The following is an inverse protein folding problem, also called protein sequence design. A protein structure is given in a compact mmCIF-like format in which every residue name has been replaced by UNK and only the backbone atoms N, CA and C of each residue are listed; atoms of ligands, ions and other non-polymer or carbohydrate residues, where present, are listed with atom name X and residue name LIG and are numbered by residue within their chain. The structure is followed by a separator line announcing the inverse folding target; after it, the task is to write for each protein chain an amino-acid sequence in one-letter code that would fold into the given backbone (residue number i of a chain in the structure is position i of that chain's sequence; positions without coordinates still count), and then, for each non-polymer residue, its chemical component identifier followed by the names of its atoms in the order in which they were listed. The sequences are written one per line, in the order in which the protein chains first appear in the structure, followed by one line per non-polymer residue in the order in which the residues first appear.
data_IF_664014512338
#
_entry.id   IF_664014512338
#
_cell.length_a   1.000
_cell.length_b   1.000
_cell.length_c   1.000
_cell.angle_alpha   90.00
_cell.angle_beta   90.00
_cell.angle_gamma   90.00
#
_symmetry.space_group_name_H-M   'P 1'
#
loop_
_entity.id
_entity.type
_entity.pdbx_description
1 polymer ?
#
# COMPACT_ATOMS: atom_id res chain seq x y z
N UNK A 1 14.07 5.71 -16.35
CA UNK A 1 13.21 4.90 -15.46
C UNK A 1 12.97 5.85 -13.70
N UNK A 2 12.44 4.83 -13.40
CA UNK A 2 11.97 5.77 -11.54
C UNK A 2 13.33 5.55 -10.63
N UNK A 3 13.79 6.55 -10.42
CA UNK A 3 14.87 6.69 -9.59
C UNK A 3 15.43 5.31 -8.37
N UNK A 4 14.13 5.06 -8.21
CA UNK A 4 13.84 3.75 -7.10
C UNK A 4 13.91 2.48 -8.00
N UNK A 5 13.72 2.24 -9.03
CA UNK A 5 13.64 1.24 -9.89
C UNK A 5 15.38 1.24 -10.55
N UNK A 6 15.82 1.89 -10.83
CA UNK A 6 17.91 2.30 -10.84
C UNK A 6 18.37 1.89 -9.81
N UNK A 7 18.34 2.26 -8.65
CA UNK A 7 18.67 1.99 -7.63
C UNK A 7 18.50 0.59 -7.24
N UNK A 8 17.42 0.51 -6.94
CA UNK A 8 17.24 -1.79 -7.47
C UNK A 8 17.94 -2.02 -7.57
N UNK A 9 18.04 -1.79 -9.06
CA UNK A 9 18.67 -2.69 -10.17
C UNK A 9 20.35 -2.85 -10.27
N UNK A 10 20.54 -1.18 -10.04
CA UNK A 10 22.16 -0.84 -9.56
C UNK A 10 22.94 -1.41 -8.47
N UNK A 11 22.24 -1.09 -7.49
CA UNK A 11 22.96 -1.30 -6.10
C UNK A 11 22.28 -2.57 -5.08
N UNK A 12 21.03 -2.46 -4.86
CA UNK A 12 20.08 -3.66 -4.28
C UNK A 12 20.56 -4.74 -4.53
N UNK A 13 20.37 -5.46 -5.88
CA UNK A 13 20.29 -6.60 -6.77
C UNK A 13 21.86 -7.05 -6.58
N UNK A 14 22.77 -6.25 -6.54
CA UNK A 14 24.45 -6.45 -6.44
C UNK A 14 24.70 -6.90 -5.25
N UNK A 15 24.37 -6.00 -4.40
CA UNK A 15 24.48 -6.10 -2.72
C UNK A 15 23.73 -7.42 -1.72
N UNK A 16 22.36 -7.60 -2.10
CA UNK A 16 21.52 -9.49 -1.96
C UNK A 16 21.97 -10.31 -2.43
N UNK A 17 22.79 -10.07 -3.74
CA UNK A 17 23.68 -11.21 -4.35
C UNK A 17 24.29 -11.44 -3.74
N UNK A 18 25.74 -10.76 -3.37
CA UNK A 18 27.42 -11.14 -2.61
C UNK A 18 26.57 -11.52 -1.21
N UNK A 19 25.53 -11.14 -0.53
CA UNK A 19 25.20 -11.18 0.39
C UNK A 19 24.72 -12.38 0.99
N UNK A 20 23.94 -13.51 -0.08
CA UNK A 20 23.28 -14.51 0.03
C UNK A 20 23.49 -15.48 -0.90
N UNK A 21 24.35 -14.98 -1.67
CA UNK A 21 25.13 -15.86 -2.69
C UNK A 21 24.22 -16.32 -3.72
N UNK A 22 22.84 -16.20 -3.62
CA UNK A 22 22.12 -16.32 -4.82
C UNK A 22 22.91 -16.41 -6.35
N UNK A 23 22.12 -17.81 -6.82
CA UNK A 23 23.21 -18.13 -8.28
C UNK A 23 22.07 -17.73 -9.69
N UNK A 24 20.87 -17.44 -9.06
CA UNK A 24 19.81 -16.84 -10.27
C UNK A 24 19.55 -15.41 -9.98
N UNK A 25 19.47 -14.11 -10.66
CA UNK A 25 19.36 -13.04 -10.87
C UNK A 25 17.59 -12.84 -10.28
N UNK A 26 16.91 -14.15 -10.66
CA UNK A 26 15.81 -14.48 -10.89
C UNK A 26 15.10 -14.34 -9.30
N UNK A 27 15.97 -15.50 -8.33
CA UNK A 27 15.49 -15.47 -7.17
C UNK A 27 15.57 -14.12 -6.19
N UNK A 28 16.31 -13.11 -6.70
CA UNK A 28 16.39 -12.00 -5.97
C UNK A 28 15.10 -11.35 -5.23
N UNK A 29 14.68 -10.81 -4.24
CA UNK A 29 13.42 -10.30 -3.64
C UNK A 29 13.37 -9.16 -4.75
N UNK A 30 12.04 -8.86 -4.79
CA UNK A 30 11.49 -7.61 -5.48
C UNK A 30 10.14 -7.31 -4.81
N UNK A 31 9.71 -5.77 -4.48
CA UNK A 31 8.85 -5.37 -4.60
C UNK A 31 7.65 -5.90 -5.47
N UNK A 32 6.78 -6.24 -4.84
CA UNK A 32 5.46 -6.63 -6.01
C UNK A 32 4.27 -5.52 -6.16
N UNK A 33 4.46 -5.20 -4.38
CA UNK A 33 3.01 -4.34 -4.71
C UNK A 33 3.17 -3.15 -3.02
N UNK A 34 2.37 -2.32 -3.21
CA UNK A 34 2.16 -1.27 -2.12
C UNK A 34 0.79 -1.42 -1.96
N UNK A 35 0.46 -1.69 -0.94
CA UNK A 35 -1.07 -1.10 -0.59
C UNK A 35 -1.35 0.23 0.63
N UNK A 36 -2.18 0.82 0.46
CA UNK A 36 -1.76 1.98 1.44
C UNK A 36 -3.68 1.67 1.67
N UNK A 37 -3.86 1.82 3.11
CA UNK A 37 -4.67 1.32 3.46
C UNK A 37 -5.21 3.15 4.72
N UNK A 38 -6.63 3.23 4.77
CA UNK A 38 -7.08 4.22 5.54
C UNK A 38 -8.03 4.25 5.83
N UNK A 39 -8.31 3.86 7.56
CA UNK A 39 -9.26 3.47 8.17
C UNK A 39 -10.11 5.05 8.58
N UNK A 40 -11.89 5.06 7.92
CA UNK A 40 -12.67 6.09 8.00
C UNK A 40 -13.75 5.62 8.66
N UNK A 41 -13.61 5.62 10.35
CA UNK A 41 -14.35 5.09 11.39
C UNK A 41 -16.06 5.61 11.45
N UNK A 42 -16.16 6.97 10.84
CA UNK A 42 -16.94 8.33 10.77
C UNK A 42 -18.09 8.19 9.27
N UNK A 43 -17.12 7.13 8.09
CA UNK A 43 -17.99 7.07 7.07
C UNK A 43 -19.58 6.46 7.66
N UNK A 44 -19.45 5.49 8.23
CA UNK A 44 -20.88 5.05 8.91
C UNK A 44 -22.13 6.31 8.81
N UNK A 45 -21.62 7.02 9.47
CA UNK A 45 -22.38 8.46 10.09
C UNK A 45 -22.82 9.30 9.05
N UNK A 46 -21.26 9.55 8.34
CA UNK A 46 -21.01 10.90 7.67
C UNK A 46 -20.58 10.25 6.44
N UNK A 47 -21.14 10.45 5.40
CA UNK A 47 -20.88 10.14 3.93
C UNK A 47 -19.44 11.18 3.19
N UNK A 48 -19.62 12.50 4.14
CA UNK A 48 -18.60 13.50 3.32
C UNK A 48 -17.49 12.96 4.06
N UNK A 49 -17.11 12.52 4.96
CA UNK A 49 -15.87 11.80 5.67
C UNK A 49 -15.15 11.24 4.47
N UNK A 50 -15.82 10.71 4.28
CA UNK A 50 -15.42 8.97 3.02
C UNK A 50 -15.04 9.96 2.29
N UNK A 51 -15.48 10.97 1.38
CA UNK A 51 -15.14 11.34 0.51
C UNK A 51 -13.81 12.45 0.55
N UNK A 52 -13.66 12.67 1.39
CA UNK A 52 -12.43 13.60 1.89
C UNK A 52 -11.32 12.53 2.18
N UNK A 53 -11.83 11.76 2.49
CA UNK A 53 -10.88 10.48 2.63
C UNK A 53 -10.30 9.90 1.17
N UNK A 54 -11.12 9.84 0.38
CA UNK A 54 -11.13 9.37 -1.23
C UNK A 54 -9.99 10.32 -1.81
N UNK A 55 -10.41 11.61 -1.16
CA UNK A 55 -10.10 12.78 -2.28
C UNK A 55 -8.55 12.51 -1.93
N UNK A 56 -8.12 13.00 -0.38
CA UNK A 56 -6.91 12.73 0.00
C UNK A 56 -5.71 11.59 -0.26
N UNK A 57 -6.38 10.45 -0.38
CA UNK A 57 -5.74 8.90 -0.77
C UNK A 57 -5.48 9.22 -2.13
N UNK A 58 -6.46 10.07 -3.41
CA UNK A 58 -5.94 10.25 -4.65
C UNK A 58 -4.81 10.85 -4.82
N UNK A 59 -4.57 12.40 -4.25
CA UNK A 59 -3.80 12.97 -3.91
C UNK A 59 -2.23 12.30 -3.56
N UNK A 60 -2.25 11.61 -2.43
CA UNK A 60 -1.15 10.99 -1.85
C UNK A 60 -0.37 10.11 -2.85
N UNK A 61 -1.57 9.13 -3.18
CA UNK A 61 -0.88 7.60 -3.70
C UNK A 61 -1.23 8.13 -5.74
N UNK A 62 -1.63 9.56 -6.00
CA UNK A 62 -1.69 9.70 -7.64
C UNK A 62 -2.86 8.32 -7.96
N UNK A 63 -3.76 7.57 -7.32
CA UNK A 63 -4.27 6.91 -8.24
C UNK A 63 -5.92 6.95 -6.81
N UNK A 64 -6.90 6.56 -7.94
CA UNK A 64 -8.22 6.70 -6.97
C UNK A 64 -8.40 5.46 -6.13
N UNK A 65 -8.53 4.99 -4.56
CA UNK A 65 -8.36 4.45 -3.85
C UNK A 65 -9.84 3.60 -4.17
N UNK A 66 -10.04 2.17 -3.69
CA UNK A 66 -10.95 1.28 -3.88
C UNK A 66 -11.50 1.22 -2.38
N UNK A 67 -12.72 2.02 -2.12
CA UNK A 67 -13.59 1.93 -1.39
C UNK A 67 -13.59 0.84 -0.23
N UNK A 68 -13.68 0.00 0.46
CA UNK A 68 -13.67 -0.86 1.02
C UNK A 68 -14.89 -1.27 1.96
N UNK A 69 -16.15 -1.72 1.53
CA UNK A 69 -17.26 -2.22 2.58
C UNK A 69 -16.77 -3.34 3.84
N UNK A 70 -17.14 -3.35 4.84
CA UNK A 70 -17.53 -4.52 6.04
C UNK A 70 -18.24 -5.79 5.38
N UNK A 71 -16.76 -6.69 5.31
CA UNK A 71 -17.72 -8.20 4.74
C UNK A 71 -18.71 -8.56 6.18
N UNK A 72 -18.80 -8.01 7.40
CA UNK A 72 -19.79 -8.67 8.22
C UNK A 72 -20.07 -7.34 9.47
N UNK A 73 -21.64 -7.02 8.99
CA UNK A 73 -21.80 -5.52 9.75
C UNK A 73 -21.85 -6.06 11.32
N UNK A 74 -21.17 -5.82 12.41
CA UNK A 74 -21.05 -6.29 13.50
C UNK A 74 -21.50 -4.77 14.38
N UNK A 75 -22.10 -4.72 15.43
CA UNK A 75 -22.82 -3.55 15.40
C UNK A 75 -22.33 -3.02 17.34
N UNK A 76 -21.57 -3.90 17.11
CA UNK A 76 -20.62 -3.74 18.55
C UNK A 76 -19.27 -2.82 18.77
N UNK A 77 -18.90 -2.12 17.64
CA UNK A 77 -17.93 -1.01 17.46
C UNK A 77 -18.05 0.11 18.66
N UNK A 78 -19.25 0.37 19.13
CA UNK A 78 -20.12 1.40 20.08
C UNK A 78 -19.46 0.64 21.72
N UNK A 79 -18.21 1.58 21.94
CA UNK A 79 -18.06 0.75 22.93
C UNK A 79 -16.92 0.35 24.17
N UNK A 80 -16.09 1.83 24.02
CA UNK A 80 -14.81 1.88 24.81
C UNK A 80 -14.56 2.85 23.80
#
# INVERSE_FOLDING_TARGET
MSRLKDKYLSEVVKGLQEKYNYKNIMQIPKVTKIVINMAVGEAVTNSKALDAAVGDMTIISGQKPIITKAKKSIAAFIGS
#
